data_IF_661840048630
#
_entry.id   IF_661840048630
#
_cell.length_a   1.000
_cell.length_b   1.000
_cell.length_c   1.000
_cell.angle_alpha   90.00
_cell.angle_beta   90.00
_cell.angle_gamma   90.00
#
_symmetry.space_group_name_H-M   'P 1'
#
loop_
_entity.id
_entity.type
_entity.pdbx_description
1 polymer ?
#
# COMPACT_ATOMS: atom_id res chain seq x y z
N UNK A 1 -23.23 41.03 -2.61
CA UNK A 1 -22.80 39.32 -3.51
C UNK A 1 -23.96 38.49 -3.44
N UNK A 2 -24.46 38.28 -4.64
CA UNK A 2 -25.49 37.17 -4.56
C UNK A 2 -25.37 35.99 -3.63
N UNK A 3 -26.34 35.10 -3.38
CA UNK A 3 -26.07 34.11 -2.42
C UNK A 3 -25.11 33.05 -2.81
N UNK A 4 -25.64 32.59 -4.24
CA UNK A 4 -24.55 31.67 -4.99
C UNK A 4 -22.87 32.04 -4.88
N UNK A 5 -22.67 32.98 -4.84
CA UNK A 5 -21.02 33.19 -5.06
C UNK A 5 -20.77 33.51 -3.39
N UNK A 6 -21.46 33.58 -2.17
CA UNK A 6 -21.17 33.22 -1.21
C UNK A 6 -21.06 32.04 -0.91
N UNK A 7 -21.38 31.36 -1.10
CA UNK A 7 -21.18 29.88 -1.65
C UNK A 7 -20.29 29.47 -1.93
N UNK A 8 -19.86 29.41 -3.83
CA UNK A 8 -19.15 29.18 -4.09
C UNK A 8 -17.64 29.55 -3.54
N UNK A 9 -17.49 30.55 -2.65
CA UNK A 9 -16.67 31.30 -1.83
C UNK A 9 -16.33 30.21 -0.92
N UNK A 10 -17.08 29.96 -0.33
CA UNK A 10 -17.49 28.90 1.14
C UNK A 10 -16.83 27.17 1.04
N UNK A 11 -17.37 26.94 -0.52
CA UNK A 11 -16.79 25.87 -0.93
C UNK A 11 -15.26 25.76 -1.71
N UNK A 12 -14.72 26.55 -2.00
CA UNK A 12 -13.32 26.76 -2.19
C UNK A 12 -12.36 27.25 -1.00
N UNK A 13 -13.22 28.00 0.09
CA UNK A 13 -12.46 27.86 1.42
C UNK A 13 -12.13 26.44 1.76
N UNK A 14 -13.06 25.83 2.36
CA UNK A 14 -13.17 24.20 2.65
C UNK A 14 -12.39 23.39 1.72
N UNK A 15 -12.77 23.44 0.52
CA UNK A 15 -11.54 22.73 -0.80
C UNK A 15 -10.40 22.96 -0.23
N UNK A 16 -9.83 24.31 0.14
CA UNK A 16 -8.37 24.82 0.10
C UNK A 16 -7.98 24.33 1.51
N UNK A 17 -8.87 24.36 2.57
CA UNK A 17 -8.70 24.14 3.94
C UNK A 17 -8.78 22.17 3.56
N UNK A 18 -9.19 21.67 3.28
CA UNK A 18 -9.00 20.53 2.91
C UNK A 18 -7.10 19.82 2.13
N UNK A 19 -7.15 20.89 1.58
CA UNK A 19 -6.11 20.31 0.69
C UNK A 19 -4.54 21.34 1.41
N UNK A 20 -4.82 21.68 2.25
CA UNK A 20 -3.85 22.27 3.50
C UNK A 20 -3.71 21.29 4.61
N UNK A 21 -5.29 20.30 4.83
CA UNK A 21 -4.79 19.34 5.87
C UNK A 21 -4.17 18.59 4.94
N UNK A 22 -4.51 17.71 4.43
CA UNK A 22 -3.73 16.92 3.75
C UNK A 22 -2.52 17.17 2.92
N UNK A 23 -1.96 17.99 2.63
CA UNK A 23 -0.60 18.72 2.24
C UNK A 23 0.34 18.41 3.78
N UNK A 24 -0.19 18.84 4.75
CA UNK A 24 -0.10 19.14 6.13
C UNK A 24 0.64 17.72 6.79
N UNK A 25 -0.32 16.88 6.45
CA UNK A 25 -0.86 15.37 6.60
C UNK A 25 0.80 14.66 6.23
N UNK A 26 0.74 14.96 4.56
CA UNK A 26 1.72 14.10 4.61
C UNK A 26 3.25 14.92 4.72
N UNK A 27 3.53 15.79 4.76
CA UNK A 27 4.82 16.84 5.27
C UNK A 27 5.22 16.21 7.01
N UNK A 28 4.15 15.67 7.81
CA UNK A 28 4.49 15.35 8.89
C UNK A 28 4.63 13.63 8.82
N UNK A 29 4.32 13.05 7.84
CA UNK A 29 4.43 11.63 7.68
C UNK A 29 5.59 11.42 7.10
N UNK A 30 5.84 12.13 5.88
CA UNK A 30 7.71 12.17 5.33
C UNK A 30 8.27 12.84 6.86
N UNK A 31 8.49 13.28 7.55
CA UNK A 31 9.42 13.67 8.76
C UNK A 31 9.09 12.21 9.25
N UNK A 32 8.17 12.01 9.90
CA UNK A 32 7.99 10.80 10.74
C UNK A 32 8.73 9.68 10.63
N UNK A 33 8.58 9.29 9.13
CA UNK A 33 9.11 8.30 8.00
C UNK A 33 10.35 8.20 7.82
N UNK A 34 11.01 9.63 7.52
CA UNK A 34 12.49 9.79 7.23
C UNK A 34 13.31 9.78 8.35
N UNK A 35 12.78 9.79 9.82
CA UNK A 35 13.40 9.37 11.24
C UNK A 35 13.70 8.05 11.44
N UNK A 36 12.25 7.22 10.91
CA UNK A 36 12.38 5.71 11.09
C UNK A 36 12.51 4.55 10.34
N UNK A 37 12.29 4.97 8.93
CA UNK A 37 12.94 4.25 7.90
C UNK A 37 14.50 3.93 7.61
N UNK A 38 15.27 4.65 8.12
CA UNK A 38 16.90 4.41 7.67
C UNK A 38 17.08 3.47 8.72
N UNK A 39 16.80 3.37 10.54
CA UNK A 39 17.17 2.07 10.97
C UNK A 39 16.03 1.25 11.03
N UNK A 40 15.25 1.44 10.90
CA UNK A 40 14.11 0.21 10.02
C UNK A 40 15.02 -0.53 9.23
N UNK A 41 15.44 -0.12 8.18
CA UNK A 41 16.29 -0.41 7.13
C UNK A 41 17.24 -1.36 7.19
N UNK A 42 18.26 -1.16 8.40
CA UNK A 42 19.67 -1.69 8.56
C UNK A 42 18.86 -2.58 9.44
N UNK A 43 17.90 -2.46 10.23
CA UNK A 43 17.46 -3.70 11.11
C UNK A 43 16.87 -4.91 10.15
N UNK A 44 16.36 -4.93 9.01
CA UNK A 44 15.60 -5.64 8.21
C UNK A 44 17.01 -6.59 7.65
N UNK A 45 18.01 -5.28 7.39
CA UNK A 45 19.18 -6.03 6.43
C UNK A 45 20.36 -7.01 7.68
N UNK A 46 20.09 -6.43 8.98
CA UNK A 46 20.83 -7.19 10.13
C UNK A 46 20.43 -8.73 10.37
N UNK A 47 18.82 -8.29 10.39
CA UNK A 47 18.10 -9.37 11.15
C UNK A 47 17.54 -10.48 9.90
N UNK A 48 18.35 -10.53 8.57
CA UNK A 48 17.73 -10.88 6.79
C UNK A 48 16.34 -11.55 7.45
N UNK A 49 15.64 -10.32 7.27
CA UNK A 49 14.47 -10.04 7.08
C UNK A 49 14.08 -10.09 5.66
N UNK A 50 13.08 -10.52 4.56
CA UNK A 50 12.50 -10.58 3.52
C UNK A 50 12.47 -9.08 3.27
N UNK A 51 11.20 -8.45 4.12
CA UNK A 51 11.07 -7.13 3.70
C UNK A 51 10.18 -6.44 5.04
N UNK A 52 10.37 -5.24 4.80
CA UNK A 52 8.99 -4.53 5.84
C UNK A 52 8.29 -4.36 5.24
N UNK A 53 7.16 -4.89 6.85
CA UNK A 53 6.29 -4.40 6.72
C UNK A 53 5.12 -3.30 6.45
N UNK A 54 5.12 -2.89 5.36
CA UNK A 54 4.49 -1.33 4.46
C UNK A 54 2.86 -1.53 5.50
N UNK A 55 2.35 -2.12 5.08
CA UNK A 55 0.94 -1.97 5.72
C UNK A 55 1.13 -3.13 6.91
N UNK A 56 -0.03 -2.92 7.72
CA UNK A 56 -0.28 -4.21 8.64
C UNK A 56 -2.07 -4.67 8.78
N UNK A 57 -2.58 -4.75 7.87
CA UNK A 57 -3.70 -4.72 7.45
C UNK A 57 -3.84 -5.93 6.29
N UNK A 58 -3.67 -5.13 4.66
CA UNK A 58 -3.88 -6.68 3.82
C UNK A 58 -2.38 -7.60 4.07
N UNK A 59 -2.60 -8.72 3.88
CA UNK A 59 -1.61 -9.71 4.35
C UNK A 59 -0.32 -9.69 3.26
N UNK A 60 -0.73 -9.48 1.54
CA UNK A 60 -0.15 -8.88 0.81
C UNK A 60 0.64 -7.36 0.38
N UNK A 61 0.31 -6.56 1.54
CA UNK A 61 1.16 -5.43 1.59
C UNK A 61 1.84 -5.38 2.52
N UNK A 62 2.12 -6.57 3.43
CA UNK A 62 2.82 -6.58 5.20
C UNK A 62 4.51 -7.22 3.91
N UNK A 63 4.38 -8.16 3.27
CA UNK A 63 5.88 -8.60 2.94
C UNK A 63 5.43 -9.00 0.90
N UNK A 64 5.58 -7.60 0.69
CA UNK A 64 5.03 -7.77 -0.97
C UNK A 64 6.31 -9.12 -1.75
N UNK A 65 7.33 -9.26 -1.42
CA UNK A 65 8.25 -10.21 -1.72
C UNK A 65 7.69 -11.64 -1.77
N UNK A 66 7.09 -11.25 -0.26
CA UNK A 66 6.71 -13.21 -0.13
C UNK A 66 5.25 -13.13 0.41
N UNK A 67 4.53 -13.05 -0.43
CA UNK A 67 2.79 -12.38 -0.52
C UNK A 67 2.46 -13.26 -1.20
N UNK A 68 2.46 -14.48 -0.83
CA UNK A 68 1.60 -16.19 -1.79
C UNK A 68 0.90 -15.89 -2.34
N UNK A 69 1.04 -16.23 -3.96
CA UNK A 69 -0.41 -16.16 -4.77
C UNK A 69 -1.38 -18.04 -4.93
N UNK A 70 -1.10 -18.35 -3.81
CA UNK A 70 -1.44 -19.68 -3.82
C UNK A 70 -2.44 -19.92 -2.77
N UNK A 71 -2.26 -19.15 -1.75
CA UNK A 71 -3.22 -19.84 -0.48
C UNK A 71 -4.50 -19.25 -0.66
N UNK A 72 -5.32 -20.69 -0.72
CA UNK A 72 -6.61 -20.52 -0.60
C UNK A 72 -7.20 -19.88 0.60
N UNK A 73 -8.26 -18.82 0.23
CA UNK A 73 -8.82 -17.58 0.85
C UNK A 73 -8.56 -16.19 1.07
N UNK A 74 -7.32 -16.14 0.40
CA UNK A 74 -6.18 -14.87 0.43
C UNK A 74 -7.01 -14.24 -0.73
N UNK A 75 -7.14 -13.09 -0.41
CA UNK A 75 -7.38 -11.89 -1.26
C UNK A 75 -6.29 -11.45 -2.07
N UNK A 76 -6.31 -11.20 -2.78
CA UNK A 76 -5.17 -11.34 -3.98
C UNK A 76 -4.67 -8.94 -4.08
N UNK A 77 -4.05 -8.95 -4.60
CA UNK A 77 -3.68 -7.43 -4.57
C UNK A 77 -4.56 -7.23 -5.78
N UNK A 78 -5.91 -5.65 -5.01
CA UNK A 78 -6.62 -5.57 -6.27
C UNK A 78 -8.05 -6.32 -6.62
N UNK A 79 -8.26 -7.18 -5.38
CA UNK A 79 -9.36 -7.71 -4.68
C UNK A 79 -10.30 -6.64 -4.26
N UNK A 80 -11.42 -6.97 -3.96
CA UNK A 80 -12.23 -6.54 -3.47
C UNK A 80 -12.51 -6.72 -1.76
N UNK A 81 -11.68 -6.15 -1.13
CA UNK A 81 -11.43 -6.43 0.19
C UNK A 81 -11.80 -5.48 1.48
N UNK A 82 -11.99 -5.52 2.47
CA UNK A 82 -12.33 -4.54 3.70
C UNK A 82 -11.35 -3.95 3.91
N UNK A 83 -9.70 -4.01 3.73
CA UNK A 83 -8.57 -3.50 3.90
C UNK A 83 -8.28 -2.46 3.56
N UNK A 84 -7.95 -0.77 3.43
CA UNK A 84 -7.57 0.08 2.69
C UNK A 84 -6.47 -0.13 2.17
N UNK A 85 -5.71 -0.76 2.39
CA UNK A 85 -4.07 -1.20 2.02
C UNK A 85 -3.99 -1.92 0.66
N UNK A 86 -5.24 -2.79 0.40
CA UNK A 86 -5.13 -3.81 -0.97
C UNK A 86 -5.52 -2.80 -1.97
N UNK A 87 -6.21 -1.86 -1.95
CA UNK A 87 -6.30 -1.37 -3.12
C UNK A 87 -5.21 -0.23 -3.88
N UNK A 88 -3.74 -0.67 -2.70
CA UNK A 88 -2.31 -0.19 -2.95
C UNK A 88 -1.92 -0.49 -3.93
N UNK A 89 -1.88 -1.92 -3.59
CA UNK A 89 -0.98 -3.00 -4.91
C UNK A 89 -2.08 -3.43 -6.03
N UNK A 90 -1.11 -2.72 -7.12
CA UNK A 90 -1.93 -3.26 -8.55
C UNK A 90 -2.36 -4.80 -8.61
N UNK A 91 -2.92 -5.19 -9.21
CA UNK A 91 -3.24 -6.89 -10.02
C UNK A 91 -2.18 -6.81 -10.77
N UNK A 92 -1.52 -8.41 -10.48
CA UNK A 92 -0.09 -8.67 -11.40
C UNK A 92 -0.77 -8.59 -12.55
N UNK A 93 -0.01 -7.95 -13.77
CA UNK A 93 -0.23 -7.47 -15.00
C UNK A 93 -0.46 -9.34 -16.06
N UNK A 94 0.25 -10.13 -15.45
CA UNK A 94 0.06 -11.45 -15.89
C UNK A 94 -0.81 -12.72 -14.81
N UNK A 95 -1.45 -13.37 -15.14
CA UNK A 95 -1.12 -14.61 -14.34
C UNK A 95 -0.21 -15.57 -14.47
N UNK A 96 0.33 -15.94 -13.14
CA UNK A 96 1.45 -16.48 -12.84
C UNK A 96 1.11 -17.88 -13.45
N UNK A 97 1.87 -19.21 -14.01
CA UNK A 97 1.46 -20.33 -14.90
C UNK A 97 1.76 -21.12 -13.28
N UNK A 98 -0.29 -21.63 -13.35
CA UNK A 98 -0.09 -22.37 -11.70
C UNK A 98 -0.15 -23.70 -12.19
N UNK A 99 0.73 -23.81 -13.26
CA UNK A 99 1.38 -25.69 -13.72
C UNK A 99 2.44 -25.73 -13.09
N UNK A 100 2.81 -26.27 -12.10
CA UNK A 100 3.89 -26.85 -11.37
C UNK A 100 4.30 -28.20 -12.39
N UNK A 101 5.15 -27.81 -13.64
CA UNK A 101 6.08 -28.90 -14.29
C UNK A 101 6.86 -29.55 -13.48
N UNK A 102 7.32 -31.02 -13.03
CA UNK A 102 7.68 -31.60 -11.80
C UNK A 102 8.51 -32.62 -13.64
N UNK A 103 9.49 -31.64 -13.80
CA UNK A 103 10.84 -32.76 -15.03
C UNK A 103 10.76 -33.95 -13.82
N UNK A 104 10.53 -35.00 -14.74
CA UNK A 104 11.11 -36.28 -14.58
C UNK A 104 12.04 -36.83 -14.35
N UNK A 105 12.68 -36.78 -13.70
CA UNK A 105 14.37 -37.18 -14.10
C UNK A 105 14.40 -38.63 -14.97
N UNK A 106 15.16 -38.68 -15.79
CA UNK A 106 15.69 -39.83 -16.34
C UNK A 106 16.18 -40.29 -15.56
N UNK A 107 15.96 -41.67 -15.30
CA UNK A 107 16.88 -42.29 -14.62
C UNK A 107 18.05 -43.43 -15.48
#
# INVERSE_FOLDING_TARGET
MPRYQRFLLLVLLLAAALAGCIAAGFRQRQRADAAWLAPRRTLVRDLMLTDFAIWTEARYTRHPSQADFFTPFQDAPGALEHFPSGSMLAPPVAMPQTRILVRQAER
#
